data_IF_269154666624
#
_entry.id   IF_269154666624
#
_cell.length_a   1.000
_cell.length_b   1.000
_cell.length_c   1.000
_cell.angle_alpha   90.00
_cell.angle_beta   90.00
_cell.angle_gamma   90.00
#
_symmetry.space_group_name_H-M   'P 1'
#
loop_
_entity.id
_entity.type
_entity.pdbx_description
1 polymer ?
#
# COMPACT_ATOMS: atom_id res chain seq x y z
N UNK A 1 -21.89 -16.33 38.41
CA UNK A 1 -20.62 -16.27 37.33
C UNK A 1 -21.05 -15.10 36.51
N UNK A 2 -19.71 -13.87 36.71
CA UNK A 2 -19.83 -12.85 35.93
C UNK A 2 -18.86 -13.09 34.89
N UNK A 3 -20.16 -12.87 33.52
CA UNK A 3 -18.69 -12.83 32.37
C UNK A 3 -18.46 -11.28 32.29
N UNK A 4 -17.05 -11.53 32.68
CA UNK A 4 -16.07 -11.03 32.37
C UNK A 4 -15.97 -10.47 30.58
N UNK A 5 -16.88 -8.86 30.48
CA UNK A 5 -16.52 -9.29 28.26
C UNK A 5 -15.30 -8.10 28.61
N UNK A 6 -14.14 -8.87 28.36
CA UNK A 6 -13.14 -8.40 28.15
C UNK A 6 -13.71 -7.34 26.85
N UNK A 7 -13.07 -6.12 27.49
CA UNK A 7 -13.17 -4.91 26.21
C UNK A 7 -12.06 -4.96 25.16
N UNK A 8 -12.05 -5.90 24.34
CA UNK A 8 -11.06 -5.91 23.30
C UNK A 8 -10.81 -4.51 22.54
N UNK A 9 -9.50 -4.39 22.99
CA UNK A 9 -8.99 -2.54 22.52
C UNK A 9 -9.15 -2.49 21.20
N UNK A 10 -9.82 -1.76 20.53
CA UNK A 10 -10.18 -1.43 19.62
C UNK A 10 -8.39 -1.24 18.94
N UNK A 11 -8.18 -1.93 17.61
CA UNK A 11 -6.64 -2.04 17.36
C UNK A 11 -6.58 -0.42 16.70
N UNK A 12 -5.50 0.02 16.95
CA UNK A 12 -5.41 1.28 16.31
C UNK A 12 -5.38 1.53 14.95
N UNK A 13 -4.77 0.95 14.07
CA UNK A 13 -5.21 1.25 12.57
C UNK A 13 -6.28 1.02 12.21
N UNK A 14 -7.65 0.03 12.82
CA UNK A 14 -9.08 0.25 12.80
C UNK A 14 -9.57 1.19 13.62
N UNK A 15 -9.57 2.21 13.78
CA UNK A 15 -9.70 3.17 13.69
C UNK A 15 -10.14 4.15 12.55
N UNK A 16 -9.21 4.30 11.67
CA UNK A 16 -9.34 4.56 10.48
C UNK A 16 -10.70 4.40 9.43
N UNK A 17 -11.45 3.61 10.26
CA UNK A 17 -12.28 2.94 9.55
C UNK A 17 -12.30 1.81 7.88
N UNK A 18 -13.23 1.39 7.35
CA UNK A 18 -12.87 0.62 6.57
C UNK A 18 -13.07 1.23 4.85
N UNK A 19 -12.21 0.46 3.81
CA UNK A 19 -12.56 0.75 2.40
C UNK A 19 -12.93 -1.04 1.99
N UNK A 20 -13.19 -0.82 1.01
CA UNK A 20 -13.54 -1.91 -0.02
C UNK A 20 -12.29 -2.07 -1.55
N UNK A 21 -11.70 -2.92 -1.41
CA UNK A 21 -10.91 -2.94 -2.51
C UNK A 21 -11.36 -4.49 -3.39
N UNK A 22 -12.30 -4.22 -4.43
CA UNK A 22 -14.11 -4.95 -4.66
C UNK A 22 -14.43 -5.49 -3.80
N UNK A 23 -14.74 -6.78 -3.77
CA UNK A 23 -15.50 -7.71 -3.04
C UNK A 23 -14.69 -7.67 -1.45
N UNK A 24 -13.47 -7.15 -1.28
CA UNK A 24 -13.09 -7.31 -0.07
C UNK A 24 -12.92 -6.02 1.07
N UNK A 25 -12.83 -6.12 2.13
CA UNK A 25 -13.18 -5.00 2.89
C UNK A 25 -11.82 -5.47 3.80
N UNK A 26 -11.08 -4.03 3.86
CA UNK A 26 -9.90 -3.80 4.60
C UNK A 26 -9.64 -2.68 5.38
N UNK A 27 -9.01 -2.57 6.58
CA UNK A 27 -8.97 -1.34 7.23
C UNK A 27 -8.40 -0.21 6.69
N UNK A 28 -8.64 0.96 6.59
CA UNK A 28 -8.25 2.27 5.85
C UNK A 28 -6.82 2.82 6.04
N UNK A 29 -6.09 1.87 6.96
CA UNK A 29 -4.77 2.61 7.19
C UNK A 29 -3.64 0.82 6.89
N UNK A 30 -3.33 0.94 5.94
CA UNK A 30 -2.35 -0.16 5.62
C UNK A 30 -1.11 -0.21 5.76
N UNK A 31 -0.36 -1.16 5.67
CA UNK A 31 1.10 -1.39 5.84
C UNK A 31 1.83 -1.76 4.57
N UNK A 32 2.74 -0.75 4.33
CA UNK A 32 4.05 -0.78 3.13
C UNK A 32 5.27 -1.53 3.37
N UNK A 33 5.15 -2.67 2.44
CA UNK A 33 6.47 -3.85 2.87
C UNK A 33 7.31 -3.39 2.47
N UNK A 34 7.72 -2.23 1.52
CA UNK A 34 8.77 -1.78 0.73
C UNK A 34 10.23 -1.49 1.71
N UNK A 35 10.04 -1.24 3.03
CA UNK A 35 11.35 -1.06 4.16
C UNK A 35 11.36 -2.48 4.57
N UNK A 36 10.87 -3.41 4.44
CA UNK A 36 11.26 -5.04 4.98
C UNK A 36 12.69 -5.35 4.25
N UNK A 37 13.15 -5.01 3.19
CA UNK A 37 13.87 -5.65 2.66
C UNK A 37 14.66 -4.64 2.98
N UNK A 38 16.32 -4.71 2.48
CA UNK A 38 17.27 -4.40 2.67
C UNK A 38 17.65 -3.07 2.29
N UNK A 39 18.76 -2.23 2.63
CA UNK A 39 19.30 -0.59 2.38
C UNK A 39 19.11 -0.37 0.57
N UNK A 40 18.48 0.49 0.24
CA UNK A 40 17.98 0.87 -0.92
C UNK A 40 17.01 -0.31 -1.39
N UNK A 41 15.96 -0.62 -0.93
CA UNK A 41 15.19 -1.68 -0.98
C UNK A 41 16.57 -3.22 -1.67
N UNK A 42 16.75 -2.97 -1.20
CA UNK A 42 17.55 -4.16 -2.51
C UNK A 42 18.34 -5.35 -1.49
N UNK A 43 17.99 -6.54 -1.45
CA UNK A 43 18.91 -7.58 -1.01
C UNK A 43 18.21 -7.62 0.48
N UNK A 44 18.70 -8.74 1.23
CA UNK A 44 18.42 -8.90 2.42
C UNK A 44 18.35 -7.80 3.68
N UNK A 45 17.43 -7.98 5.08
CA UNK A 45 17.44 -6.64 5.75
C UNK A 45 18.72 -7.43 6.86
N UNK A 46 19.84 -6.99 7.41
CA UNK A 46 20.24 -6.84 8.43
C UNK A 46 19.74 -8.05 9.18
N UNK A 47 18.56 -7.39 9.70
CA UNK A 47 18.42 -8.78 10.63
C UNK A 47 16.51 -9.18 10.22
N UNK A 48 16.60 -10.69 9.21
CA UNK A 48 15.51 -10.83 9.15
C UNK A 48 14.06 -11.27 10.33
N UNK A 49 15.04 -11.39 11.43
CA UNK A 49 14.15 -12.17 12.37
C UNK A 49 13.16 -10.88 13.22
N UNK A 50 13.73 -10.05 13.01
CA UNK A 50 13.28 -8.08 13.36
C UNK A 50 11.95 -7.69 12.24
N UNK A 51 12.40 -7.55 11.06
CA UNK A 51 11.47 -7.90 10.23
C UNK A 51 10.20 -8.61 10.25
N UNK A 52 10.54 -9.73 10.65
CA UNK A 52 9.23 -10.63 10.59
C UNK A 52 8.66 -10.22 11.65
N UNK A 53 9.03 -10.08 12.70
CA UNK A 53 8.46 -9.57 14.09
C UNK A 53 7.58 -7.99 14.31
N UNK A 54 8.03 -7.24 13.42
CA UNK A 54 7.54 -6.27 12.57
C UNK A 54 6.48 -6.25 12.10
N UNK A 55 6.66 -7.72 10.78
CA UNK A 55 5.36 -8.12 10.03
C UNK A 55 4.42 -8.64 11.02
N UNK A 56 4.50 -9.55 11.59
CA UNK A 56 3.51 -9.64 12.69
C UNK A 56 2.77 -8.33 13.38
N UNK A 57 3.78 -7.61 14.11
CA UNK A 57 2.80 -6.65 14.93
C UNK A 57 2.52 -5.67 14.14
N UNK A 58 2.55 -5.47 12.38
CA UNK A 58 1.69 -4.67 11.95
C UNK A 58 0.39 -5.43 11.92
N UNK A 59 0.10 -6.79 11.71
CA UNK A 59 -1.02 -6.82 11.38
C UNK A 59 -1.90 -7.05 13.12
N UNK A 60 -1.29 -7.53 13.98
CA UNK A 60 -1.62 -6.95 15.47
C UNK A 60 -2.20 -5.58 15.62
N UNK A 61 -1.75 -4.68 15.00
CA UNK A 61 -1.65 -3.46 15.00
C UNK A 61 -3.19 -3.35 14.35
N UNK A 62 -3.45 -3.99 13.89
CA UNK A 62 -4.98 -4.01 13.22
C UNK A 62 -4.53 -3.67 11.59
N UNK A 63 -3.43 -3.57 11.02
CA UNK A 63 -3.49 -3.51 9.54
C UNK A 63 -3.79 -4.58 8.48
N UNK A 64 -4.71 -4.77 8.05
CA UNK A 64 -5.58 -5.74 7.64
C UNK A 64 -4.87 -5.94 6.17
N UNK A 65 -4.75 -4.81 5.43
CA UNK A 65 -3.92 -4.65 3.72
C UNK A 65 -2.04 -4.37 3.87
N UNK A 66 -1.64 -5.00 3.82
CA UNK A 66 -0.21 -5.22 3.30
C UNK A 66 -0.04 -5.22 1.82
N UNK A 67 1.21 -4.04 1.33
CA UNK A 67 1.11 -3.60 0.26
C UNK A 67 2.79 -3.66 0.00
N UNK A 68 3.20 -4.95 -1.34
CA UNK A 68 4.36 -5.18 -1.11
C UNK A 68 4.45 -5.43 -2.93
N UNK A 69 5.97 -5.98 -3.61
CA UNK A 69 6.26 -5.94 -4.87
C UNK A 69 6.90 -6.66 -4.60
N UNK A 70 7.03 -7.30 -6.12
CA UNK A 70 8.42 -8.67 -6.78
C UNK A 70 9.91 -7.97 -6.99
N UNK A 71 9.67 -6.83 -7.30
CA UNK A 71 10.56 -5.92 -7.19
C UNK A 71 11.84 -5.43 -5.87
N UNK A 72 10.72 -5.52 -4.33
CA UNK A 72 11.20 -5.15 -3.34
C UNK A 72 12.00 -6.17 -3.06
N UNK A 73 13.13 -5.82 -2.71
CA UNK A 73 14.71 -6.24 -2.81
C UNK A 73 15.14 -7.27 -3.54
N UNK A 74 15.22 -7.46 -4.64
CA UNK A 74 13.82 -8.06 -5.75
C UNK A 74 13.45 -9.40 -4.54
N UNK A 75 12.72 -10.03 -4.54
CA UNK A 75 11.19 -11.08 -4.17
C UNK A 75 11.73 -10.87 -2.30
N UNK A 76 12.39 -10.16 -1.47
CA UNK A 76 12.78 -10.24 -0.64
C UNK A 76 11.30 -10.04 0.56
N UNK A 77 11.06 -8.83 -0.34
CA UNK A 77 9.82 -8.48 0.72
C UNK A 77 8.47 -9.25 0.35
N UNK A 78 7.99 -10.33 -0.43
CA UNK A 78 7.03 -11.38 -0.71
C UNK A 78 7.38 -12.29 0.08
N UNK A 79 8.94 -12.72 0.04
CA UNK A 79 9.04 -13.86 1.17
C UNK A 79 8.92 -13.81 2.57
N UNK A 80 9.44 -12.81 2.89
CA UNK A 80 9.40 -11.91 4.49
C UNK A 80 8.30 -12.28 4.69
N UNK A 81 6.79 -11.91 3.94
CA UNK A 81 5.38 -11.62 4.31
C UNK A 81 5.27 -13.39 4.51
N UNK A 82 5.72 -14.11 3.36
CA UNK A 82 5.44 -15.19 3.69
C UNK A 82 5.88 -16.05 4.80
N UNK A 83 7.29 -15.92 5.16
CA UNK A 83 8.08 -16.12 6.29
C UNK A 83 7.45 -16.04 7.69
N UNK A 84 6.79 -14.37 7.60
CA UNK A 84 5.82 -14.03 9.19
C UNK A 84 4.82 -14.01 9.05
N UNK A 85 3.96 -14.52 8.35
CA UNK A 85 2.20 -14.68 7.99
C UNK A 85 1.82 -16.32 7.81
N UNK A 86 2.09 -16.79 7.08
CA UNK A 86 1.86 -17.64 6.26
C UNK A 86 2.04 -19.20 7.77
N UNK A 87 0.90 -19.82 7.56
CA UNK A 87 -0.38 -19.71 7.06
C UNK A 87 -0.99 -18.37 7.37
N UNK A 88 -1.67 -17.42 6.52
CA UNK A 88 -2.12 -16.48 6.62
C UNK A 88 -3.39 -16.27 7.29
N UNK A 89 -3.51 -15.19 8.58
CA UNK A 89 -4.33 -15.01 9.39
C UNK A 89 -5.74 -14.28 8.67
N UNK A 90 -7.12 -15.20 9.33
CA UNK A 90 -8.18 -14.66 8.57
C UNK A 90 -8.31 -12.99 8.68
N UNK A 91 -8.53 -12.50 7.23
CA UNK A 91 -9.17 -11.06 7.32
C UNK A 91 -7.71 -10.39 6.83
N UNK A 92 -6.76 -10.88 6.64
CA UNK A 92 -5.12 -10.13 6.22
C UNK A 92 -5.41 -10.19 4.29
N UNK A 93 -5.48 -9.04 3.72
CA UNK A 93 -5.58 -8.88 2.28
C UNK A 93 -4.06 -8.51 2.05
N UNK A 94 -3.24 -9.03 1.00
CA UNK A 94 -2.29 -9.13 0.12
C UNK A 94 -2.33 -8.21 -1.21
N UNK A 95 -1.97 -6.91 -1.32
CA UNK A 95 -1.38 -6.34 -2.47
C UNK A 95 0.00 -6.47 -2.88
N UNK A 96 -0.08 -7.19 -4.39
CA UNK A 96 1.83 -7.23 -4.79
C UNK A 96 1.48 -6.50 -6.22
N UNK A 97 2.52 -6.64 -6.92
CA UNK A 97 3.17 -5.58 -8.07
C UNK A 97 3.92 -6.36 -8.79
N UNK A 98 4.00 -6.47 -10.01
CA UNK A 98 5.13 -6.45 -11.48
C UNK A 98 4.59 -5.49 -12.62
N UNK A 99 5.72 -5.90 -13.41
CA UNK A 99 5.87 -4.32 -13.85
C UNK A 99 7.03 -3.61 -13.72
N UNK A 100 7.96 -3.38 -12.94
CA UNK A 100 9.07 -2.81 -12.61
C UNK A 100 10.25 -3.77 -11.99
N UNK A 101 10.94 -3.94 -12.72
CA UNK A 101 12.41 -4.80 -12.58
C UNK A 101 13.42 -4.06 -11.89
N UNK A 102 14.57 -4.73 -11.31
CA UNK A 102 15.41 -3.82 -10.59
C UNK A 102 16.53 -4.64 -11.62
N UNK A 103 17.24 -4.12 -12.40
CA UNK A 103 18.37 -4.75 -13.05
C UNK A 103 19.72 -4.63 -12.10
N UNK A 104 19.93 -3.10 -11.19
CA UNK A 104 20.71 -3.32 -10.33
C UNK A 104 20.26 -2.40 -9.01
N UNK A 105 21.03 -2.08 -7.66
CA UNK A 105 20.32 -1.66 -6.47
C UNK A 105 19.63 -0.29 -6.58
N UNK A 106 20.30 0.77 -7.61
CA UNK A 106 19.90 2.34 -7.69
C UNK A 106 18.84 2.28 -8.74
N UNK A 107 18.79 1.17 -9.84
CA UNK A 107 17.95 1.11 -11.41
C UNK A 107 16.67 0.68 -11.05
N UNK A 108 15.77 1.45 -11.26
CA UNK A 108 14.40 1.04 -11.51
C UNK A 108 14.11 0.84 -13.16
N UNK A 109 13.48 -0.11 -13.97
CA UNK A 109 13.17 -0.38 -15.63
C UNK A 109 11.72 -0.86 -14.64
N UNK A 110 10.81 0.01 -16.08
CA UNK A 110 9.41 -0.75 -16.64
C UNK A 110 9.56 -2.26 -17.58
N UNK A 111 8.50 -2.93 -17.01
CA UNK A 111 8.85 -4.60 -17.97
C UNK A 111 7.57 -4.61 -17.99
N UNK A 112 6.42 -4.02 -18.80
CA UNK A 112 4.95 -4.39 -18.99
C UNK A 112 4.80 -5.60 -20.38
N UNK A 113 6.20 -6.10 -20.55
CA UNK A 113 5.46 -7.07 -21.65
C UNK A 113 5.02 -8.19 -20.98
N UNK A 114 4.22 -8.79 -21.49
CA UNK A 114 3.13 -9.83 -21.51
C UNK A 114 3.98 -10.81 -20.77
N UNK A 115 5.17 -11.21 -21.09
CA UNK A 115 5.91 -12.71 -20.48
C UNK A 115 6.33 -12.04 -19.43
N UNK A 116 7.07 -10.95 -19.20
CA UNK A 116 7.27 -10.66 -17.93
C UNK A 116 6.48 -10.85 -17.16
N UNK A 117 5.20 -10.37 -17.34
CA UNK A 117 4.24 -10.41 -16.43
C UNK A 117 3.00 -11.39 -16.00
N UNK A 118 3.51 -12.64 -16.83
CA UNK A 118 2.86 -13.83 -16.62
C UNK A 118 4.33 -14.63 -15.53
N UNK A 119 5.80 -14.38 -15.68
CA UNK A 119 6.55 -14.90 -15.27
C UNK A 119 6.67 -14.13 -13.65
N UNK A 120 6.27 -12.53 -13.26
CA UNK A 120 6.00 -12.15 -11.93
C UNK A 120 4.68 -12.51 -11.21
N UNK A 121 3.45 -12.92 -11.79
CA UNK A 121 2.60 -13.18 -11.29
C UNK A 121 2.51 -14.71 -10.52
N UNK A 122 3.35 -15.51 -11.15
CA UNK A 122 3.90 -16.92 -11.23
C UNK A 122 4.63 -16.85 -9.87
N UNK A 123 5.56 -16.10 -9.97
CA UNK A 123 6.73 -15.68 -9.27
C UNK A 123 6.22 -15.21 -7.76
N UNK A 124 5.33 -14.31 -7.65
CA UNK A 124 4.96 -13.75 -6.48
C UNK A 124 4.06 -15.04 -5.88
N UNK A 125 2.70 -15.40 -6.60
CA UNK A 125 2.54 -16.47 -5.89
C UNK A 125 3.30 -17.68 -5.12
N UNK A 126 4.07 -18.09 -5.92
CA UNK A 126 5.22 -19.16 -5.14
C UNK A 126 5.76 -18.51 -3.97
N UNK A 127 6.05 -17.63 -4.16
CA UNK A 127 7.11 -16.43 -2.97
C UNK A 127 6.43 -16.15 -1.83
N UNK A 128 4.32 -15.71 -2.27
CA UNK A 128 3.68 -15.45 -0.87
C UNK A 128 3.27 -17.01 -0.72
N UNK A 129 3.20 -17.91 -1.11
CA UNK A 129 3.02 -19.22 -0.79
C UNK A 129 1.04 -19.43 -0.97
N UNK A 130 0.44 -18.46 -2.01
CA UNK A 130 -0.79 -18.74 -2.27
C UNK A 130 -0.84 -19.37 -4.11
N UNK A 131 -2.13 -19.24 -3.97
CA UNK A 131 -3.00 -19.97 -5.04
C UNK A 131 -3.46 -19.06 -6.17
N UNK A 132 -4.07 -17.58 -4.83
CA UNK A 132 -4.82 -16.44 -5.68
C UNK A 132 -4.35 -15.06 -4.90
N UNK A 133 -3.31 -14.17 -5.75
CA UNK A 133 -3.27 -12.71 -4.87
C UNK A 133 -4.33 -12.38 -4.96
N UNK A 134 -4.28 -11.36 -3.77
CA UNK A 134 -5.50 -11.19 -3.60
C UNK A 134 -5.85 -9.44 -4.18
N UNK A 135 -5.13 -8.94 -4.53
CA UNK A 135 -4.75 -7.56 -5.10
C UNK A 135 -3.50 -7.91 -5.96
N UNK A 136 -3.62 -7.31 -7.87
CA UNK A 136 -2.08 -7.86 -8.23
C UNK A 136 -2.39 -5.87 -9.31
N UNK A 137 -1.28 -5.41 -9.19
CA UNK A 137 -1.35 -4.07 -9.26
C UNK A 137 0.27 -4.04 -10.61
N UNK A 138 -0.79 -3.54 -11.26
CA UNK A 138 0.42 -3.47 -12.76
C UNK A 138 1.36 -2.24 -12.37
N UNK A 139 2.65 -2.00 -11.54
CA UNK A 139 3.38 -1.34 -11.38
C UNK A 139 3.34 0.13 -11.54
N UNK A 140 3.76 0.38 -13.33
CA UNK A 140 3.97 0.80 -14.11
C UNK A 140 3.72 0.86 -15.59
N UNK A 141 2.90 1.96 -15.57
CA UNK A 141 3.13 1.60 -17.97
C UNK A 141 4.40 1.56 -18.18
N UNK A 142 4.76 0.75 -19.33
CA UNK A 142 6.04 0.87 -19.94
C UNK A 142 5.84 1.29 -21.32
N UNK A 143 6.04 2.26 -21.32
CA UNK A 143 5.99 3.35 -23.11
C UNK A 143 6.21 2.48 -24.38
N UNK A 144 7.64 1.12 -23.96
CA UNK A 144 7.73 0.15 -24.73
C UNK A 144 6.45 -0.62 -25.49
N UNK A 145 5.38 -0.81 -24.63
CA UNK A 145 4.61 -2.02 -24.55
C UNK A 145 2.98 -1.34 -24.46
N UNK A 146 2.38 -1.57 -25.69
CA UNK A 146 1.11 -1.17 -25.43
C UNK A 146 0.37 -1.24 -24.70
N UNK A 147 0.00 -0.67 -24.27
CA UNK A 147 -0.65 -0.24 -22.08
C UNK A 147 -2.09 -1.52 -22.46
N UNK A 148 -2.87 -1.69 -23.52
CA UNK A 148 -3.75 -2.98 -23.82
C UNK A 148 -3.37 -4.27 -23.50
N UNK A 149 -1.48 -4.64 -24.04
CA UNK A 149 -1.36 -5.65 -24.15
C UNK A 149 -1.02 -6.16 -22.44
N UNK A 150 -0.42 -5.16 -22.12
CA UNK A 150 -0.04 -5.63 -20.50
C UNK A 150 -1.44 -5.40 -19.58
N UNK A 151 -2.68 -5.21 -19.67
CA UNK A 151 -3.52 -4.94 -18.84
C UNK A 151 -4.31 -6.29 -19.84
N UNK A 152 -4.71 -6.66 -21.00
CA UNK A 152 -4.64 -8.14 -21.48
C UNK A 152 -4.39 -9.27 -20.91
N UNK A 153 -2.94 -9.25 -20.86
CA UNK A 153 -2.17 -9.87 -20.22
C UNK A 153 -3.04 -10.24 -18.42
N UNK A 154 -2.96 -9.39 -17.68
CA UNK A 154 -3.46 -9.40 -16.32
C UNK A 154 -4.51 -9.73 -16.45
N UNK A 155 -5.45 -9.37 -17.32
CA UNK A 155 -7.17 -9.95 -17.03
C UNK A 155 -7.24 -11.94 -18.05
N UNK A 156 -6.12 -11.84 -18.87
CA UNK A 156 -6.03 -13.66 -19.03
C UNK A 156 -5.57 -13.96 -17.46
N UNK A 157 -4.94 -13.56 -16.82
CA UNK A 157 -3.95 -14.20 -15.41
C UNK A 157 -5.39 -14.39 -14.24
N UNK A 158 -6.20 -12.99 -14.33
CA UNK A 158 -7.39 -13.13 -13.46
C UNK A 158 -8.34 -14.03 -13.44
N UNK A 159 -8.69 -14.49 -15.31
CA UNK A 159 -9.91 -15.21 -15.78
C UNK A 159 -9.63 -16.60 -15.25
N UNK A 160 -7.87 -16.43 -15.34
CA UNK A 160 -7.42 -18.10 -14.97
C UNK A 160 -7.48 -18.48 -13.66
N UNK A 161 -7.78 -17.47 -12.64
CA UNK A 161 -7.92 -17.90 -11.03
C UNK A 161 -6.79 -17.72 -10.57
N UNK A 162 -5.35 -17.05 -11.15
CA UNK A 162 -4.28 -16.80 -10.01
C UNK A 162 -4.32 -15.10 -9.48
N UNK A 163 -5.77 -14.20 -10.32
CA UNK A 163 -5.47 -12.89 -9.33
C UNK A 163 -7.11 -12.82 -8.98
N UNK A 164 -7.37 -12.18 -8.22
CA UNK A 164 -8.66 -11.73 -7.62
C UNK A 164 -9.02 -10.64 -8.43
N UNK A 165 -8.57 -9.43 -7.86
CA UNK A 165 -8.84 -7.91 -8.25
C UNK A 165 -6.89 -7.61 -8.90
N UNK A 166 -7.42 -6.62 -9.59
CA UNK A 166 -6.46 -5.59 -10.42
C UNK A 166 -6.77 -4.52 -10.38
N UNK A 167 -5.17 -3.82 -10.26
CA UNK A 167 -4.93 -2.57 -9.56
C UNK A 167 -4.13 -1.94 -10.53
N UNK A 168 -3.93 -0.71 -10.85
CA UNK A 168 -2.91 0.08 -11.38
C UNK A 168 -1.78 0.82 -10.73
N UNK A 169 -0.40 1.38 -11.04
CA UNK A 169 -0.02 2.01 -10.40
C UNK A 169 0.98 3.17 -11.25
N UNK A 170 0.92 4.27 -10.78
CA UNK A 170 1.69 5.46 -11.60
C UNK A 170 1.15 5.87 -12.87
N UNK A 171 0.03 5.93 -12.79
CA UNK A 171 -0.95 6.41 -13.99
C UNK A 171 -1.77 7.49 -13.89
N UNK A 172 -1.60 7.89 -15.44
CA UNK A 172 -2.85 9.25 -15.53
C UNK A 172 -4.07 9.33 -15.49
N UNK A 173 -5.23 10.16 -15.10
CA UNK A 173 -6.97 9.65 -15.64
C UNK A 173 -7.06 8.80 -16.38
N UNK A 174 -5.98 9.70 -18.15
CA UNK A 174 -6.47 8.87 -19.03
C UNK A 174 -5.70 7.79 -19.18
N UNK A 175 -4.96 7.08 -18.57
CA UNK A 175 -4.84 5.73 -18.14
C UNK A 175 -5.33 5.05 -17.54
N UNK A 176 -5.72 5.64 -16.65
CA UNK A 176 -7.10 5.15 -15.65
C UNK A 176 -8.00 4.87 -16.43
N UNK A 177 -9.17 5.70 -16.96
CA UNK A 177 -10.16 5.77 -18.09
C UNK A 177 -9.60 4.29 -18.75
N UNK A 178 -8.63 4.25 -19.42
CA UNK A 178 -7.95 3.35 -20.54
C UNK A 178 -7.96 1.75 -20.20
N UNK A 179 -7.46 2.00 -18.59
CA UNK A 179 -7.22 0.88 -17.96
C UNK A 179 -9.04 0.24 -17.19
N UNK A 180 -9.73 0.90 -17.37
CA UNK A 180 -11.24 0.82 -17.05
C UNK A 180 -11.79 0.30 -18.04
N UNK A 181 -11.98 0.85 -19.10
CA UNK A 181 -12.33 0.01 -20.57
C UNK A 181 -11.83 -1.54 -20.80
N UNK A 182 -10.97 -2.11 -20.01
CA UNK A 182 -9.85 -3.21 -20.47
C UNK A 182 -10.54 -4.24 -19.11
N UNK A 183 -10.30 -3.69 -17.99
CA UNK A 183 -10.59 -4.01 -16.48
C UNK A 183 -11.57 -3.48 -15.38
N UNK A 184 -12.19 -4.62 -14.58
CA UNK A 184 -12.81 -4.20 -13.16
C UNK A 184 -11.32 -3.52 -12.65
N UNK A 185 -11.31 -1.64 -12.32
CA UNK A 185 -10.07 -1.54 -11.67
C UNK A 185 -10.23 -1.27 -10.10
N UNK A 186 -10.00 -1.51 -9.14
CA UNK A 186 -10.34 -1.77 -7.27
C UNK A 186 -9.38 -0.48 -6.67
N UNK A 187 -8.30 -0.42 -7.37
CA UNK A 187 -7.15 0.23 -6.62
C UNK A 187 -6.17 1.08 -7.96
N UNK A 188 -5.96 2.73 -7.68
CA UNK A 188 -4.96 3.50 -7.97
C UNK A 188 -3.99 3.48 -6.77
N UNK A 189 -2.21 3.28 -7.51
CA UNK A 189 -1.33 3.52 -6.81
C UNK A 189 -0.57 4.42 -7.46
N UNK A 190 -0.41 5.84 -6.77
CA UNK A 190 0.50 7.42 -7.32
C UNK A 190 1.30 7.46 -6.28
N UNK A 191 2.14 8.51 -6.49
CA UNK A 191 3.01 9.01 -5.67
C UNK A 191 1.89 10.79 -5.15
N UNK A 192 1.50 10.28 -3.42
CA UNK A 192 0.78 11.69 -3.21
C UNK A 192 0.83 11.27 -1.24
N UNK A 193 1.39 12.95 -1.00
CA UNK A 193 1.30 13.57 0.37
C UNK A 193 1.05 14.80 0.21
N UNK A 194 1.26 15.65 1.44
CA UNK A 194 1.22 17.04 1.82
C UNK A 194 2.02 17.86 0.77
N UNK A 195 3.49 17.48 0.44
CA UNK A 195 4.07 18.17 -0.55
C UNK A 195 3.91 18.10 -1.72
N UNK A 196 3.23 16.43 -2.29
CA UNK A 196 2.79 16.01 -3.16
C UNK A 196 1.94 15.69 -3.72
N UNK A 197 1.38 16.81 -4.25
CA UNK A 197 -0.73 16.76 -4.88
C UNK A 197 -0.60 16.75 -5.94
N UNK A 198 0.45 16.67 -7.19
CA UNK A 198 0.24 16.82 -8.47
C UNK A 198 -1.17 15.82 -9.16
N UNK A 199 -1.54 14.75 -8.45
CA UNK A 199 -2.46 13.65 -8.57
C UNK A 199 -3.87 14.07 -8.27
N UNK A 200 -4.21 14.94 -8.15
CA UNK A 200 -5.42 15.56 -7.40
C UNK A 200 -6.73 14.98 -8.55
N UNK A 201 -6.42 15.50 -9.64
CA UNK A 201 -7.43 14.42 -10.75
C UNK A 201 -7.33 13.09 -10.15
N UNK A 202 -6.26 12.77 -10.52
CA UNK A 202 -6.80 11.12 -10.48
C UNK A 202 -7.55 10.62 -9.08
N UNK A 203 -6.71 11.12 -7.92
CA UNK A 203 -7.50 10.74 -6.88
C UNK A 203 -9.44 10.93 -6.43
N UNK A 204 -10.03 12.40 -7.66
CA UNK A 204 -11.13 13.00 -7.63
C UNK A 204 -11.54 11.81 -8.90
N UNK A 205 -10.75 11.19 -9.63
CA UNK A 205 -11.34 9.89 -10.78
C UNK A 205 -11.23 8.76 -9.71
N UNK A 206 -10.94 9.13 -8.60
CA UNK A 206 -11.20 7.20 -8.16
C UNK A 206 -12.01 7.51 -6.80
N UNK A 207 -12.22 8.58 -6.12
CA UNK A 207 -13.64 8.98 -5.36
C UNK A 207 -15.15 8.81 -6.28
N UNK A 208 -14.60 9.60 -7.87
CA UNK A 208 -15.85 9.18 -8.49
C UNK A 208 -16.67 7.81 -8.98
N UNK A 209 -15.42 6.94 -8.96
CA UNK A 209 -15.30 5.92 -9.63
C UNK A 209 -15.70 4.28 -8.43
N UNK A 210 -15.17 5.23 -6.96
CA UNK A 210 -15.34 3.84 -5.97
C UNK A 210 -14.22 2.96 -5.81
N UNK A 211 -13.01 3.87 -6.51
CA UNK A 211 -11.11 3.13 -6.45
C UNK A 211 -10.64 3.58 -5.20
N UNK A 212 -10.00 2.40 -4.98
CA UNK A 212 -9.11 3.24 -3.46
C UNK A 212 -8.15 3.90 -4.12
N UNK A 213 -8.09 4.91 -3.55
CA UNK A 213 -6.18 5.24 -3.80
C UNK A 213 -5.43 5.05 -2.70
N UNK A 214 -4.51 4.54 -3.44
CA UNK A 214 -2.84 4.21 -2.31
C UNK A 214 -1.67 5.11 -2.40
N UNK A 215 -1.65 6.20 -1.39
CA UNK A 215 -0.60 6.94 -1.94
C UNK A 215 0.76 5.93 -1.54
N UNK A 216 1.53 6.02 -2.59
CA UNK A 216 3.04 5.45 -2.36
C UNK A 216 3.79 7.32 -1.60
N UNK A 217 4.62 6.66 -1.00
CA UNK A 217 5.53 7.93 -0.12
C UNK A 217 4.71 8.83 0.60
N UNK A 218 3.62 8.05 1.29
CA UNK A 218 2.73 9.28 2.21
C UNK A 218 2.94 10.18 3.01
N UNK A 219 5.10 9.61 3.70
CA UNK A 219 5.37 10.41 4.30
C UNK A 219 6.07 11.38 3.99
N UNK A 220 6.25 11.54 2.38
CA UNK A 220 7.23 12.44 1.13
C UNK A 220 8.48 11.80 1.45
N UNK A 221 8.81 10.50 1.60
CA UNK A 221 10.58 10.12 2.50
C UNK A 221 10.75 10.86 3.65
N UNK A 222 9.87 11.52 4.53
CA UNK A 222 10.61 12.53 6.09
C UNK A 222 10.48 14.23 5.28
N UNK A 223 10.38 14.25 3.97
CA UNK A 223 10.13 15.45 3.52
C UNK A 223 8.99 16.38 4.48
N UNK A 224 7.67 15.58 4.52
CA UNK A 224 6.66 17.00 5.16
C UNK A 224 6.71 16.56 6.46
N UNK A 225 7.79 15.84 7.10
CA UNK A 225 7.93 16.17 8.95
C UNK A 225 8.92 17.02 9.45
N UNK A 226 9.54 17.60 8.22
CA UNK A 226 10.43 18.35 8.32
C UNK A 226 9.87 20.02 8.22
N UNK A 227 8.55 20.03 7.63
CA UNK A 227 7.38 21.15 7.38
C UNK A 227 7.32 22.05 8.66
N UNK A 228 7.10 22.94 8.33
CA UNK A 228 7.31 24.05 10.15
C UNK A 228 5.64 24.18 9.79
N UNK A 229 4.56 24.50 9.24
CA UNK A 229 3.32 24.00 9.29
C UNK A 229 3.06 22.69 9.96
N UNK A 230 3.36 21.86 9.40
CA UNK A 230 3.17 19.96 10.21
C UNK A 230 3.61 20.09 11.90
N UNK A 231 4.82 20.42 11.78
CA UNK A 231 5.25 20.43 13.07
C UNK A 231 4.42 21.64 14.41
N UNK A 232 4.18 22.69 13.67
CA UNK A 232 3.09 23.41 14.36
C UNK A 232 1.37 23.19 14.59
N UNK A 233 1.51 22.09 14.07
CA UNK A 233 -0.13 21.37 13.83
C UNK A 233 0.23 20.13 14.75
N UNK A 234 1.31 19.30 14.55
CA UNK A 234 1.59 18.03 15.66
C UNK A 234 1.92 18.44 16.81
N UNK A 235 2.41 19.72 17.08
CA UNK A 235 2.68 20.11 18.77
C UNK A 235 1.11 20.34 19.45
N UNK A 236 0.69 21.26 18.50
CA UNK A 236 -1.18 21.86 19.27
C UNK A 236 -2.04 20.38 19.47
N UNK A 237 -1.81 19.78 18.68
CA UNK A 237 -2.98 18.63 19.13
C UNK A 237 -1.60 17.36 19.88
N UNK A 238 -0.49 17.48 20.23
CA UNK A 238 0.36 16.21 21.37
C UNK A 238 -0.03 15.51 20.54
N UNK A 239 0.57 15.71 18.92
CA UNK A 239 0.73 14.49 17.82
C UNK A 239 2.24 14.37 17.09
N UNK A 240 2.67 13.60 16.61
CA UNK A 240 4.14 13.86 16.17
C UNK A 240 3.99 13.82 14.35
N UNK A 241 5.02 14.76 13.83
CA UNK A 241 5.09 15.44 12.14
C UNK A 241 4.16 14.06 11.61
N UNK A 242 4.37 12.72 11.85
CA UNK A 242 4.04 11.59 11.19
C UNK A 242 2.65 11.18 10.79
N UNK A 243 2.14 11.38 12.49
CA UNK A 243 0.24 11.06 12.65
C UNK A 243 -0.02 11.98 11.91
N UNK A 244 0.15 13.39 12.12
CA UNK A 244 -0.28 14.42 11.46
C UNK A 244 -0.71 14.16 9.96
N UNK A 245 0.69 14.17 9.35
CA UNK A 245 0.96 13.36 7.82
C UNK A 245 -0.17 12.62 7.57
N UNK A 246 -0.55 11.54 8.21
CA UNK A 246 -0.80 10.31 8.10
C UNK A 246 -2.39 10.74 7.96
N UNK A 247 -2.63 11.55 8.79
CA UNK A 247 -4.25 11.84 9.67
C UNK A 247 -4.51 12.30 8.56
N UNK A 248 -3.98 13.76 8.14
CA UNK A 248 -4.25 14.39 7.09
C UNK A 248 -4.90 13.91 5.44
N UNK A 249 -4.03 12.48 5.28
CA UNK A 249 -4.34 11.79 4.15
C UNK A 249 -5.47 11.05 4.50
N UNK A 250 -6.04 9.98 5.68
CA UNK A 250 -7.12 9.94 5.92
C UNK A 250 -8.44 10.72 5.64
N UNK A 251 -8.30 12.40 6.11
CA UNK A 251 -9.02 13.44 6.15
C UNK A 251 -9.60 13.60 4.39
N UNK A 252 -8.42 13.97 3.38
CA UNK A 252 -8.26 14.49 2.56
C UNK A 252 -9.60 13.30 1.42
N UNK A 253 -9.94 12.15 1.49
CA UNK A 253 -10.54 11.59 1.19
C UNK A 253 -11.12 10.10 1.82
N UNK A 254 -12.42 9.87 1.60
CA UNK A 254 -12.47 8.36 1.99
C UNK A 254 -11.87 7.31 1.12
N UNK A 255 -11.66 7.98 -0.30
CA UNK A 255 -11.03 6.73 -1.00
C UNK A 255 -9.65 6.60 -0.75
N UNK A 256 -8.64 6.97 0.03
CA UNK A 256 -7.41 7.42 0.22
C UNK A 256 -7.24 5.89 1.37
N UNK A 257 -6.37 4.96 0.90
CA UNK A 257 -5.62 4.31 1.75
C UNK A 257 -4.34 4.31 1.97
N UNK A 258 -4.06 4.91 2.91
CA UNK A 258 -2.49 5.31 2.78
C UNK A 258 -1.44 4.04 3.46
N UNK A 259 -0.56 3.76 3.04
CA UNK A 259 0.42 2.33 2.99
C UNK A 259 1.79 3.02 3.55
N UNK A 260 1.98 3.66 4.98
CA UNK A 260 3.10 3.76 5.35
C UNK A 260 3.88 2.58 5.51
N UNK A 261 5.11 2.85 4.88
CA UNK A 261 5.94 1.63 5.67
C UNK A 261 7.18 2.34 6.15
N UNK A 262 7.67 0.95 7.06
CA UNK A 262 8.83 1.03 8.15
C UNK A 262 9.45 0.36 8.14
N UNK A 263 10.92 -0.09 9.11
CA UNK A 263 11.65 -1.20 9.22
C UNK A 263 11.59 -1.03 11.10
N UNK A 264 11.36 0.21 11.61
CA UNK A 264 10.79 -0.13 13.25
C UNK A 264 9.53 -0.27 13.84
N UNK A 265 9.54 -0.61 14.66
CA UNK A 265 8.69 -1.36 15.56
C UNK A 265 8.11 0.11 16.21
N UNK A 266 8.36 0.66 16.88
CA UNK A 266 8.60 2.33 17.37
C UNK A 266 7.69 2.97 15.91
N UNK A 267 8.05 3.29 14.98
CA UNK A 267 7.66 3.89 13.95
C UNK A 267 6.31 3.34 13.33
N UNK A 268 5.98 2.07 13.64
CA UNK A 268 4.97 1.08 13.12
C UNK A 268 4.04 1.71 14.14
N UNK A 269 4.03 1.50 15.44
CA UNK A 269 3.41 1.60 16.70
C UNK A 269 2.99 3.57 15.92
N UNK A 270 3.53 4.23 16.13
CA UNK A 270 3.61 5.85 16.09
C UNK A 270 2.18 5.63 14.84
N UNK A 271 2.71 5.11 13.62
CA UNK A 271 2.33 5.30 12.12
C UNK A 271 0.59 5.03 12.23
N UNK A 272 0.52 3.55 12.97
CA UNK A 272 -0.68 2.95 13.53
C UNK A 272 -1.88 3.95 14.33
N UNK A 273 -1.04 4.79 15.44
CA UNK A 273 -1.71 5.25 16.30
C UNK A 273 -2.19 7.00 15.32
N UNK A 274 -2.01 7.38 14.34
CA UNK A 274 -2.56 8.03 13.43
C UNK A 274 -3.58 8.27 12.68
N UNK A 275 -4.64 6.61 13.03
CA UNK A 275 -5.88 6.60 12.40
C UNK A 275 -6.82 7.14 13.60
N UNK A 276 -6.17 7.06 14.69
CA UNK A 276 -6.68 7.64 15.67
C UNK A 276 -6.88 9.32 16.05
N UNK A 277 -5.94 9.89 15.38
CA UNK A 277 -6.04 11.39 15.42
C UNK A 277 -7.14 11.71 14.45
N UNK A 278 -8.08 12.85 15.16
CA UNK A 278 -9.02 13.68 14.71
C UNK A 278 -8.08 15.24 14.11
N UNK A 279 -8.78 15.28 12.81
CA UNK A 279 -7.79 17.06 12.64
C UNK A 279 -8.77 17.26 12.26
N UNK A 280 -8.95 18.35 13.17
CA UNK A 280 -9.68 19.70 12.89
C UNK A 280 -9.55 19.81 11.57
N UNK A 281 -10.87 20.66 11.33
CA UNK A 281 -11.22 21.57 9.82
C UNK A 281 -10.35 22.49 9.75
N UNK A 282 -9.44 23.81 10.69
CA UNK A 282 -8.81 24.41 10.36
C UNK A 282 -7.22 23.98 10.46
N UNK A 283 -7.19 22.96 11.20
CA UNK A 283 -5.81 22.35 11.17
C UNK A 283 -5.41 21.75 9.78
N UNK A 284 -6.31 20.76 9.27
CA UNK A 284 -6.66 20.71 7.79
C UNK A 284 -6.56 21.59 6.67
N UNK A 285 -7.17 22.56 6.56
CA UNK A 285 -7.24 24.01 6.05
C UNK A 285 -5.62 24.36 6.12
N UNK A 286 -4.92 24.47 7.04
CA UNK A 286 -3.70 25.14 7.28
C UNK A 286 -2.35 24.46 6.64
N UNK A 287 -2.66 23.17 6.61
CA UNK A 287 -1.68 22.10 6.12
C UNK A 287 -2.26 21.95 4.18
#
# INVERSE_FOLDING_TARGET
>A
MVCVIMNEKMKPAAAAGTIKLGDLTVNRHGFGAMRVAGPDIWGDPKDRAAMRRLLVRAFELGHTFFDTADSYGPDVSEILIAEALHPYPKGLVIGTKGGLVRPTRHRWDEDGRPEHLRQAVDGSLKKLRIERIDLYQFHAPDPRVPYADSLGTLVELQRAGKIRHLGVSNVTVKQLEAARRIATIVSVQNQYNLEHRKDDDVLAACEKHGIAFLPWYPLGAGSALRSAKVKRVAARLGATPSQVALAWLLARSPAVLPIPGTGSIAHLEENAAAAELKLPPEDFAAL
#
